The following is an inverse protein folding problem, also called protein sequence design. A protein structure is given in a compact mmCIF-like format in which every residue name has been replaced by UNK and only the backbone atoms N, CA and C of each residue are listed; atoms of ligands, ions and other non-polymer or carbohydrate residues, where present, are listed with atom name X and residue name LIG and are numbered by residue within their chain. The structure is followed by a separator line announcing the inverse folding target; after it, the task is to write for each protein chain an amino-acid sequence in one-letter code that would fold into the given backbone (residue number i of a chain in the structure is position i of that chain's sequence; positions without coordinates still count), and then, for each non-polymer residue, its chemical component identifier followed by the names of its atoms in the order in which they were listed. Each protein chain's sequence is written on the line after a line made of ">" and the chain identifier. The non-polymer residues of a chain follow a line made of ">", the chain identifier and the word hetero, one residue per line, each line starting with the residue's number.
data_IF_588594545222
#
_entry.id   IF_588594545222
#
_cell.length_a   1.000
_cell.length_b   1.000
_cell.length_c   1.000
_cell.angle_alpha   90.00
_cell.angle_beta   90.00
_cell.angle_gamma   90.00
#
_symmetry.space_group_name_H-M   'P 1'
#
loop_
_entity.id
_entity.type
_entity.pdbx_description
1 polymer ?
#
# COMPACT_ATOMS: atom_id res chain seq x y z
N UNK A 1 10.33 -18.53 17.51
CA UNK A 1 10.94 -19.80 17.61
C UNK A 1 11.45 -19.97 18.76
N UNK A 2 11.38 -21.07 19.05
CA UNK A 2 11.96 -21.89 19.96
C UNK A 2 13.17 -22.77 19.67
N UNK A 3 14.63 -22.26 20.32
CA UNK A 3 15.37 -23.16 20.12
C UNK A 3 15.72 -23.88 21.10
N UNK A 4 15.94 -25.41 20.81
CA UNK A 4 16.43 -26.38 21.95
C UNK A 4 17.92 -27.09 21.43
N UNK A 5 18.15 -26.97 22.53
CA UNK A 5 19.54 -27.58 22.53
C UNK A 5 19.48 -29.04 23.58
N UNK A 6 20.19 -30.49 22.67
CA UNK A 6 19.76 -31.43 23.92
C UNK A 6 18.36 -31.92 24.39
N UNK A 7 17.21 -31.17 23.51
CA UNK A 7 15.87 -31.83 23.70
C UNK A 7 14.84 -30.29 24.64
N UNK A 8 16.33 -29.58 25.69
CA UNK A 8 15.82 -28.56 26.46
C UNK A 8 15.51 -27.26 25.92
N UNK A 9 14.70 -26.17 26.05
CA UNK A 9 13.98 -24.89 25.39
C UNK A 9 15.59 -23.98 25.89
N UNK A 10 16.49 -23.45 24.97
CA UNK A 10 17.85 -23.12 25.34
C UNK A 10 17.35 -21.36 24.97
N UNK A 11 16.15 -21.08 23.84
CA UNK A 11 16.68 -19.66 24.14
C UNK A 11 14.84 -19.70 23.19
N UNK A 12 14.18 -18.31 23.07
CA UNK A 12 13.19 -18.01 22.05
C UNK A 12 13.66 -16.69 20.91
N UNK A 13 13.60 -17.14 20.00
CA UNK A 13 14.01 -16.22 18.92
C UNK A 13 12.92 -15.30 18.08
N UNK A 14 12.68 -14.09 18.43
CA UNK A 14 11.48 -13.30 18.11
C UNK A 14 12.27 -12.32 16.53
N UNK A 15 11.38 -12.67 15.69
CA UNK A 15 12.12 -11.71 14.34
C UNK A 15 11.06 -11.15 14.11
N UNK A 16 10.94 -9.60 14.23
CA UNK A 16 10.36 -8.46 13.51
C UNK A 16 10.32 -7.36 12.63
N UNK A 17 9.61 -7.51 11.67
CA UNK A 17 9.70 -6.57 10.75
C UNK A 17 9.13 -5.35 11.00
N UNK A 18 10.00 -4.29 11.22
CA UNK A 18 9.10 -2.90 11.90
C UNK A 18 8.89 -2.03 10.58
N UNK A 19 8.03 -0.97 11.62
CA UNK A 19 7.18 -0.46 10.46
C UNK A 19 8.40 0.55 9.73
N UNK A 20 8.62 1.34 8.52
CA UNK A 20 9.55 2.21 8.38
C UNK A 20 9.23 3.41 8.86
N UNK A 21 10.66 4.30 9.02
CA UNK A 21 10.32 5.34 9.97
C UNK A 21 9.67 6.78 9.96
N UNK A 22 9.65 6.48 8.78
CA UNK A 22 8.46 7.75 7.75
C UNK A 22 6.86 7.05 7.67
N UNK A 23 6.77 5.50 7.62
CA UNK A 23 5.33 5.29 7.63
C UNK A 23 4.29 5.72 8.10
N UNK A 24 4.49 5.83 9.37
CA UNK A 24 3.42 6.29 10.28
C UNK A 24 3.24 7.98 10.12
N UNK A 25 4.10 8.82 9.38
CA UNK A 25 3.71 9.90 9.46
C UNK A 25 2.84 10.31 7.99
N UNK A 26 3.58 9.19 6.81
CA UNK A 26 2.67 9.30 5.54
C UNK A 26 1.54 8.65 5.41
N UNK A 27 1.12 7.77 6.32
CA UNK A 27 -0.34 7.24 6.28
C UNK A 27 -1.04 8.69 7.02
N UNK A 28 -0.67 9.01 8.10
CA UNK A 28 -1.57 10.19 9.18
C UNK A 28 -1.65 10.94 7.68
N UNK A 29 -0.67 11.49 6.93
CA UNK A 29 -0.83 12.32 5.78
C UNK A 29 -2.01 12.10 4.83
N UNK A 30 -1.91 10.69 4.42
CA UNK A 30 -3.50 10.14 3.48
C UNK A 30 -4.41 9.94 4.39
N UNK A 31 -4.76 9.71 5.80
CA UNK A 31 -5.85 9.99 6.47
C UNK A 31 -6.06 11.51 6.38
N UNK A 32 -5.23 12.77 6.98
CA UNK A 32 -5.87 13.71 6.54
C UNK A 32 -6.24 14.47 4.99
N UNK A 33 -5.76 13.85 4.06
CA UNK A 33 -5.90 14.28 2.92
C UNK A 33 -7.34 13.31 2.42
N UNK A 34 -8.20 12.56 3.44
CA UNK A 34 -9.25 11.93 3.15
C UNK A 34 -9.48 10.64 2.66
N UNK A 35 -8.41 9.91 2.55
CA UNK A 35 -8.25 8.75 1.84
C UNK A 35 -8.50 7.63 3.15
N UNK A 36 -9.64 5.96 2.76
CA UNK A 36 -9.45 5.34 4.14
C UNK A 36 -8.48 4.35 3.46
N UNK A 37 -7.43 3.80 4.81
CA UNK A 37 -6.30 3.21 4.33
C UNK A 37 -6.93 1.57 4.97
N UNK A 38 -6.39 0.73 4.24
CA UNK A 38 -6.99 -0.66 4.22
C UNK A 38 -5.10 -1.18 3.78
N UNK A 39 -4.98 -2.33 4.80
CA UNK A 39 -3.54 -2.94 5.17
C UNK A 39 -3.99 -4.30 4.05
N UNK A 40 -3.61 -5.12 3.03
CA UNK A 40 -3.69 -6.40 2.50
C UNK A 40 -2.22 -7.13 2.66
N UNK A 41 -2.41 -7.99 3.58
CA UNK A 41 -0.96 -8.98 3.81
C UNK A 41 -1.32 -10.56 3.96
N UNK A 42 -0.29 -11.75 3.72
CA UNK A 42 -0.29 -12.55 3.72
C UNK A 42 0.03 -13.41 5.33
N UNK A 43 0.27 -11.69 6.21
CA UNK A 43 0.60 -12.45 7.12
C UNK A 43 -0.55 -12.81 7.97
N UNK A 44 -0.44 -13.59 9.36
CA UNK A 44 -1.64 -13.75 10.59
C UNK A 44 -2.20 -12.50 10.87
N UNK A 45 -3.72 -12.34 11.16
CA UNK A 45 -4.35 -11.66 11.44
C UNK A 45 -4.06 -10.71 12.57
N UNK A 46 -3.36 -11.69 13.56
CA UNK A 46 -3.07 -11.15 14.86
C UNK A 46 -1.81 -9.72 14.89
N UNK A 47 -0.35 -10.40 14.45
CA UNK A 47 0.48 -9.57 13.72
C UNK A 47 0.16 -8.24 12.90
N UNK A 48 -0.73 -8.69 11.94
CA UNK A 48 -1.24 -7.62 10.65
C UNK A 48 -1.90 -6.55 11.68
N UNK A 49 -3.04 -7.18 12.74
CA UNK A 49 -3.77 -6.26 13.56
C UNK A 49 -2.79 -5.03 13.99
N UNK A 50 -1.93 -5.66 14.89
CA UNK A 50 -1.05 -4.99 15.66
C UNK A 50 0.43 -3.83 15.22
N UNK A 51 0.25 -4.47 13.78
CA UNK A 51 1.05 -3.63 12.60
C UNK A 51 0.29 -2.06 12.30
N UNK A 52 -1.23 -2.66 12.02
CA UNK A 52 -1.77 -1.86 11.43
C UNK A 52 -2.48 -0.62 12.64
N UNK A 53 -2.25 -0.78 14.12
CA UNK A 53 -2.92 -0.32 14.99
C UNK A 53 -1.76 0.52 14.98
N UNK A 54 -0.42 0.55 15.01
CA UNK A 54 1.07 0.99 15.25
C UNK A 54 0.77 1.94 14.43
N UNK A 55 0.32 2.01 12.94
CA UNK A 55 0.52 2.35 11.45
C UNK A 55 -0.65 3.38 11.40
N UNK A 56 -1.45 3.17 12.18
CA UNK A 56 -2.50 3.89 12.07
C UNK A 56 -3.70 3.91 10.61
N UNK A 57 -3.96 2.30 10.53
CA UNK A 57 -4.99 1.64 9.28
C UNK A 57 -5.90 1.36 9.82
N UNK A 58 -7.21 1.89 8.72
CA UNK A 58 -8.65 1.56 9.44
C UNK A 58 -8.97 -0.10 9.36
N UNK A 59 -8.54 -0.44 8.19
CA UNK A 59 -8.98 -1.85 8.29
C UNK A 59 -8.05 -2.72 7.69
N UNK A 60 -7.50 -3.92 7.58
CA UNK A 60 -6.56 -5.31 8.07
C UNK A 60 -7.56 -6.07 7.22
N UNK A 61 -7.10 -6.43 5.86
CA UNK A 61 -7.21 -7.70 5.06
C UNK A 61 -6.14 -8.78 5.27
N UNK A 62 -5.94 -9.97 6.09
CA UNK A 62 -4.86 -10.71 6.25
C UNK A 62 -4.81 -12.06 5.87
N UNK A 63 -4.10 -12.57 6.35
CA UNK A 63 -3.62 -14.14 5.15
C UNK A 63 -4.06 -14.37 4.21
N UNK A 64 -3.74 -13.41 3.48
CA UNK A 64 -4.24 -13.80 1.99
C UNK A 64 -2.98 -13.67 0.75
N UNK A 65 -3.27 -14.79 -0.15
CA UNK A 65 -2.29 -15.55 -0.74
C UNK A 65 -2.38 -14.22 -1.85
N UNK A 66 -1.38 -14.48 -2.80
CA UNK A 66 -1.19 -13.38 -3.99
C UNK A 66 -2.12 -13.48 -4.88
N UNK A 67 -2.74 -14.33 -5.34
CA UNK A 67 -3.93 -14.35 -6.12
C UNK A 67 -5.55 -13.67 -5.46
N UNK A 68 -5.29 -14.04 -4.31
CA UNK A 68 -6.58 -13.37 -3.48
C UNK A 68 -6.13 -11.48 -2.81
N UNK A 69 -4.94 -11.40 -2.75
CA UNK A 69 -5.07 -9.71 -3.36
C UNK A 69 -6.15 -8.94 -4.43
N UNK A 70 -5.82 -9.57 -5.34
CA UNK A 70 -6.67 -9.07 -6.08
C UNK A 70 -8.08 -8.93 -6.13
N UNK A 71 -8.50 -10.19 -5.83
CA UNK A 71 -9.95 -10.20 -5.61
C UNK A 71 -10.52 -9.66 -4.19
N UNK A 72 -9.52 -9.20 -3.50
CA UNK A 72 -9.44 -8.08 -1.71
C UNK A 72 -10.24 -6.67 -2.85
N UNK A 73 -9.40 -6.34 -3.79
CA UNK A 73 -9.36 -5.40 -4.77
C UNK A 73 -10.64 -5.16 -4.71
N UNK A 74 -10.75 -6.29 -6.43
CA UNK A 74 -12.39 -6.03 -6.94
C UNK A 74 -13.63 -6.36 -5.91
N UNK A 75 -13.48 -6.92 -4.70
CA UNK A 75 -14.45 -6.38 -3.88
C UNK A 75 -14.44 -5.39 -3.04
N UNK A 76 -13.42 -4.63 -2.67
CA UNK A 76 -13.90 -3.11 -2.44
C UNK A 76 -14.22 -2.00 -3.81
N UNK A 77 -13.63 -2.89 -5.00
CA UNK A 77 -14.34 -2.14 -6.30
C UNK A 77 -15.98 -2.49 -5.98
N UNK A 78 -16.42 -3.23 -6.06
CA UNK A 78 -18.07 -3.80 -5.60
C UNK A 78 -18.53 -3.16 -4.79
N UNK A 79 -17.91 -2.45 -3.91
CA UNK A 79 -18.53 -1.89 -2.91
C UNK A 79 -18.55 -0.39 -3.62
N UNK A 80 -18.62 -0.31 -4.17
CA UNK A 80 -18.06 1.45 -4.76
C UNK A 80 -17.21 2.05 -4.51
N UNK A 81 -15.98 1.56 -3.72
CA UNK A 81 -15.03 2.31 -3.93
C UNK A 81 -13.70 2.71 -5.17
N UNK A 82 -13.39 3.76 -5.46
CA UNK A 82 -12.05 3.46 -6.04
C UNK A 82 -10.64 3.10 -5.25
N UNK A 83 -10.01 2.27 -6.06
CA UNK A 83 -9.10 1.98 -5.34
C UNK A 83 -7.49 2.07 -6.46
N UNK A 84 -6.57 2.67 -4.79
CA UNK A 84 -5.44 2.70 -5.20
C UNK A 84 -4.39 1.78 -4.49
N UNK A 85 -4.02 1.14 -5.24
CA UNK A 85 -2.89 0.05 -4.53
C UNK A 85 -1.63 0.61 -4.64
N UNK A 86 -1.12 0.58 -3.24
CA UNK A 86 0.63 1.08 -3.20
C UNK A 86 1.12 -0.48 -3.26
N UNK A 87 2.41 -1.12 -3.77
CA UNK A 87 2.97 -2.69 -3.59
C UNK A 87 4.48 -2.35 -4.20
N UNK A 88 5.59 -3.41 -3.53
CA UNK A 88 6.57 -3.70 -4.07
C UNK A 88 6.32 -4.23 -6.17
N UNK A 89 5.43 -4.46 -5.98
CA UNK A 89 5.15 -5.50 -7.37
C UNK A 89 5.66 -6.30 -7.83
N UNK A 90 6.53 -7.66 -6.97
CA UNK A 90 7.32 -8.87 -7.05
C UNK A 90 5.69 -9.95 -6.89
N UNK A 91 5.17 -9.86 -5.46
CA UNK A 91 4.32 -10.80 -5.16
C UNK A 91 2.89 -9.83 -5.62
N UNK A 92 2.47 -8.47 -6.39
CA UNK A 92 1.54 -7.72 -6.10
C UNK A 92 0.92 -7.15 -7.00
N UNK A 93 1.81 -7.59 -8.00
CA UNK A 93 1.97 -7.18 -9.49
C UNK A 93 0.03 -7.51 -10.09
N UNK A 94 -0.45 -9.06 -9.79
CA UNK A 94 -1.82 -8.83 -10.08
C UNK A 94 -3.05 -7.90 -9.64
N UNK A 95 -2.75 -7.76 -8.47
CA UNK A 95 -3.51 -6.92 -7.57
C UNK A 95 -2.99 -5.23 -8.02
N UNK A 96 -1.75 -5.03 -8.16
CA UNK A 96 -1.73 -3.48 -9.22
C UNK A 96 -2.55 -4.00 -10.29
N UNK A 97 -2.32 -4.61 -11.27
CA UNK A 97 -3.07 -3.92 -12.65
C UNK A 97 -4.58 -4.11 -12.55
N UNK A 98 -5.26 -4.71 -10.88
CA UNK A 98 -6.58 -4.66 -10.51
C UNK A 98 -7.17 -3.29 -10.44
N UNK A 99 -6.29 -3.02 -9.25
CA UNK A 99 -6.60 -1.69 -9.01
C UNK A 99 -6.92 -0.37 -9.88
N UNK A 100 -7.53 0.71 -9.44
CA UNK A 100 -7.91 1.77 -10.88
C UNK A 100 -6.71 2.05 -10.41
N UNK A 101 -5.83 2.62 -9.68
CA UNK A 101 -4.39 3.32 -9.90
C UNK A 101 -3.65 2.15 -9.52
N UNK A 102 -2.66 1.54 -9.74
CA UNK A 102 -1.51 0.67 -9.07
C UNK A 102 -0.44 1.74 -8.91
N UNK A 103 0.46 1.58 -7.69
CA UNK A 103 1.21 2.75 -7.49
C UNK A 103 2.79 1.55 -7.09
N UNK A 104 3.50 1.37 -7.96
CA UNK A 104 4.76 0.81 -7.42
C UNK A 104 5.81 1.33 -7.04
N UNK A 105 6.34 1.20 -5.36
CA UNK A 105 7.12 1.39 -4.96
C UNK A 105 8.40 0.97 -5.44
N UNK A 106 9.53 1.87 -5.34
CA UNK A 106 10.64 1.86 -5.75
C UNK A 106 11.58 0.14 -5.79
N UNK A 107 12.33 0.24 -6.70
CA UNK A 107 13.10 -1.24 -6.56
C UNK A 107 12.22 -2.48 -6.82
N UNK A 108 11.06 -2.35 -7.60
CA UNK A 108 10.19 -3.34 -7.56
C UNK A 108 10.93 -4.23 -8.83
N UNK A 109 10.54 -5.31 -9.36
CA UNK A 109 10.74 -6.05 -10.62
C UNK A 109 10.28 -5.56 -11.61
N UNK A 110 10.79 -5.89 -12.79
CA UNK A 110 10.50 -4.68 -14.32
C UNK A 110 9.15 -5.01 -14.27
N UNK A 111 8.60 -6.25 -14.01
CA UNK A 111 7.10 -6.28 -14.03
C UNK A 111 6.16 -5.20 -13.55
N UNK A 112 6.34 -4.76 -11.92
CA UNK A 112 5.54 -4.07 -11.12
C UNK A 112 6.08 -2.54 -11.65
N UNK A 113 6.91 -2.20 -12.46
CA UNK A 113 7.16 -0.94 -12.89
C UNK A 113 6.36 -1.05 -14.49
N UNK A 114 6.11 -2.03 -15.37
CA UNK A 114 5.47 -1.94 -16.66
C UNK A 114 3.82 -2.36 -16.10
N UNK A 115 3.83 -2.53 -14.95
CA UNK A 115 2.47 -3.03 -14.32
C UNK A 115 1.97 -1.49 -13.92
N UNK A 116 2.23 -0.78 -13.05
CA UNK A 116 1.38 0.67 -12.29
C UNK A 116 1.92 1.98 -12.78
N UNK A 117 0.73 2.37 -12.82
CA UNK A 117 0.49 3.59 -13.81
C UNK A 117 1.40 4.83 -12.91
N UNK A 118 1.87 4.52 -11.70
CA UNK A 118 2.92 5.50 -10.93
C UNK A 118 3.79 4.80 -10.33
N UNK A 119 4.73 4.85 -10.49
CA UNK A 119 6.27 4.33 -10.46
C UNK A 119 7.07 5.15 -9.22
N UNK A 120 7.24 4.82 -8.25
CA UNK A 120 7.73 5.85 -7.21
C UNK A 120 9.58 5.45 -7.03
N UNK A 121 10.21 6.67 -7.36
CA UNK A 121 11.87 6.42 -7.33
C UNK A 121 12.56 5.91 -6.20
N UNK A 122 11.51 6.29 -5.03
CA UNK A 122 12.22 6.41 -3.68
C UNK A 122 11.43 5.41 -2.72
N UNK A 123 11.84 4.42 -2.05
CA UNK A 123 10.80 3.38 -0.74
C UNK A 123 9.98 4.41 -0.19
N UNK A 124 9.52 5.28 -0.01
CA UNK A 124 8.84 6.45 1.02
C UNK A 124 7.44 6.45 0.74
N UNK A 125 6.71 5.90 1.56
CA UNK A 125 5.42 6.23 1.41
C UNK A 125 5.02 7.97 1.36
N UNK A 126 5.89 8.82 2.03
CA UNK A 126 5.40 10.18 1.37
C UNK A 126 5.15 10.44 0.05
N UNK A 127 5.89 9.56 -0.81
CA UNK A 127 5.95 9.62 -2.18
C UNK A 127 4.46 9.58 -2.69
N UNK A 128 4.03 8.35 -2.30
CA UNK A 128 2.85 8.25 -2.58
C UNK A 128 1.34 9.48 -2.21
N UNK A 129 1.65 9.80 -0.74
CA UNK A 129 0.83 11.38 -0.37
C UNK A 129 1.19 12.48 -1.18
N UNK A 130 2.62 12.90 -2.01
CA UNK A 130 2.58 13.78 -2.81
C UNK A 130 1.94 13.54 -4.27
N UNK A 131 2.31 12.19 -4.48
CA UNK A 131 1.53 11.73 -5.94
C UNK A 131 -0.22 12.33 -6.09
N UNK A 132 -0.84 11.87 -4.64
CA UNK A 132 -2.31 11.84 -4.83
C UNK A 132 -2.21 13.56 -4.61
N UNK A 133 -1.75 14.26 -3.72
CA UNK A 133 -1.47 15.54 -3.94
C UNK A 133 -1.53 16.44 -5.05
N UNK A 134 -0.82 15.95 -5.75
CA UNK A 134 -0.56 16.60 -7.12
C UNK A 134 -1.42 16.68 -7.77
N UNK A 135 -2.19 15.07 -7.94
CA UNK A 135 -2.88 14.40 -8.71
C UNK A 135 -4.04 15.63 -8.21
N UNK A 136 -4.88 15.83 -6.98
CA UNK A 136 -6.12 16.12 -6.68
C UNK A 136 -5.59 18.05 -6.91
N UNK A 137 -4.40 18.50 -7.33
CA UNK A 137 -4.14 19.90 -7.69
C UNK A 137 -4.79 19.93 -8.84
N UNK A 138 -3.84 19.33 -9.50
CA UNK A 138 -3.93 19.49 -11.05
C UNK A 138 -5.52 19.19 -11.70
N UNK A 139 -6.29 17.54 -11.16
CA UNK A 139 -7.89 17.75 -11.24
C UNK A 139 -8.30 19.25 -10.95
N UNK A 140 -8.35 19.91 -9.72
CA UNK A 140 -9.05 21.12 -9.33
C UNK A 140 -8.59 22.13 -10.22
N UNK A 141 -7.36 22.53 -10.90
CA UNK A 141 -6.77 23.68 -11.69
C UNK A 141 -7.56 23.14 -13.19
N UNK A 142 -7.85 21.92 -13.34
CA UNK A 142 -8.89 21.74 -14.50
C UNK A 142 -9.68 22.00 -14.28
N UNK A 143 -10.25 21.55 -13.32
CA UNK A 143 -11.87 22.08 -13.21
C UNK A 143 -12.56 23.77 -13.50
N UNK A 144 -11.01 24.17 -12.82
CA UNK A 144 -11.36 25.78 -12.37
C UNK A 144 -11.09 26.59 -13.55
N UNK A 145 -10.28 25.90 -15.27
CA UNK A 145 -9.68 27.04 -15.98
C UNK A 145 -11.14 26.31 -16.99
N UNK A 146 -11.68 27.89 -17.44
CA UNK A 146 -12.52 27.43 -18.68
C UNK A 146 -12.08 26.88 -19.87
N UNK A 147 -12.91 25.94 -20.72
CA UNK A 147 -12.50 25.58 -21.77
C UNK A 147 -12.10 26.05 -22.91
N UNK A 148 -10.75 26.44 -22.83
CA UNK A 148 -9.94 26.74 -23.95
C UNK A 148 -8.60 27.09 -23.64
N UNK A 149 -8.02 27.22 -22.63
CA UNK A 149 -6.51 27.92 -21.65
C UNK A 149 -5.76 26.13 -21.44
N UNK A 150 -5.99 24.87 -22.04
CA UNK A 150 -4.89 23.93 -22.37
C UNK A 150 -3.22 24.49 -22.68
N UNK A 151 -2.31 24.88 -22.00
CA UNK A 151 -1.30 25.09 -22.16
C UNK A 151 -0.38 23.58 -22.00
N UNK A 152 -0.34 23.27 -23.16
CA UNK A 152 0.59 22.34 -23.64
C UNK A 152 2.09 22.75 -23.75
#
# INVERSE_FOLDING_TARGET
>A
MLLAVDGEVAALIAIRDPLRSDSVAALARLHRQGYRLVMLTGDNPITANAIAKEAGIDEVIAGVLPDGKADAIKRLQSQGHQVAMVGDGINDAPALAQADVGIAMGGGSDVAIETAAITLMRHSLNGVADALAIAKATLRNMKQKPAGRLCL
#
